data_IF_056509081572
#
_entry.id   IF_056509081572
#
_cell.length_a   1.000
_cell.length_b   1.000
_cell.length_c   1.000
_cell.angle_alpha   90.00
_cell.angle_beta   90.00
_cell.angle_gamma   90.00
#
_symmetry.space_group_name_H-M   'P 1'
#
loop_
_entity.id
_entity.type
_entity.pdbx_description
1 polymer ?
#
# COMPACT_ATOMS: atom_id res chain seq x y z
N UNK A 1 -70.15 -1.90 11.82
CA UNK A 1 -70.35 -2.25 13.25
C UNK A 1 -69.06 -3.59 13.55
N UNK A 2 -68.54 -3.01 14.48
CA UNK A 2 -67.52 -3.70 15.60
C UNK A 2 -66.35 -4.42 14.87
N UNK A 3 -64.94 -4.18 15.10
CA UNK A 3 -64.10 -3.57 15.68
C UNK A 3 -62.82 -4.19 15.90
N UNK A 4 -61.51 -3.30 16.31
CA UNK A 4 -60.44 -3.94 15.93
C UNK A 4 -59.51 -4.74 17.54
N UNK A 5 -59.04 -6.21 16.68
CA UNK A 5 -59.07 -6.83 18.23
C UNK A 5 -57.56 -7.07 18.02
N UNK A 6 -56.76 -5.81 19.43
CA UNK A 6 -55.43 -5.78 19.67
C UNK A 6 -55.10 -6.99 20.02
N UNK A 7 -53.80 -7.62 20.34
CA UNK A 7 -52.95 -8.64 20.28
C UNK A 7 -52.50 -8.76 21.77
N UNK A 8 -52.36 -10.13 22.17
CA UNK A 8 -52.34 -10.54 23.72
C UNK A 8 -50.75 -11.05 23.63
N UNK A 9 -50.06 -10.29 24.25
CA UNK A 9 -48.60 -11.26 24.75
C UNK A 9 -48.84 -12.57 25.41
N UNK A 10 -48.34 -13.65 25.01
CA UNK A 10 -48.03 -14.76 26.15
C UNK A 10 -46.39 -14.37 26.46
N UNK A 11 -46.75 -14.89 27.68
CA UNK A 11 -45.73 -14.18 28.94
C UNK A 11 -45.22 -15.95 29.34
N UNK A 12 -44.16 -17.01 29.23
CA UNK A 12 -43.54 -17.40 30.19
C UNK A 12 -43.99 -19.06 30.35
N UNK A 13 -43.25 -19.51 30.94
CA UNK A 13 -42.26 -19.52 31.97
C UNK A 13 -40.62 -20.80 31.87
N UNK A 14 -39.48 -20.62 32.00
CA UNK A 14 -38.73 -20.62 33.01
C UNK A 14 -38.61 -21.95 33.41
N UNK A 15 -37.66 -22.93 33.24
CA UNK A 15 -37.15 -23.76 33.67
C UNK A 15 -36.09 -24.48 32.68
N UNK A 16 -34.98 -24.62 33.47
CA UNK A 16 -33.68 -25.14 34.10
C UNK A 16 -33.35 -26.53 33.85
N UNK A 17 -32.12 -27.14 34.39
CA UNK A 17 -31.29 -28.33 34.25
C UNK A 17 -31.04 -28.57 33.26
N UNK A 18 -29.30 -28.84 32.94
CA UNK A 18 -28.64 -28.81 33.50
C UNK A 18 -28.37 -30.01 34.02
N UNK A 19 -27.44 -30.80 33.37
CA UNK A 19 -27.04 -32.54 33.38
C UNK A 19 -26.24 -32.91 32.63
N UNK A 20 -25.36 -33.37 32.81
CA UNK A 20 -23.58 -34.15 32.33
C UNK A 20 -23.07 -33.75 30.97
N UNK A 21 -22.01 -34.18 31.29
CA UNK A 21 -20.39 -34.51 31.62
C UNK A 21 -20.12 -34.89 30.28
N UNK A 22 -18.88 -34.22 30.07
CA UNK A 22 -17.53 -34.77 29.37
C UNK A 22 -17.61 -36.36 28.42
N UNK A 23 -17.36 -36.41 27.22
CA UNK A 23 -17.12 -37.07 26.33
C UNK A 23 -16.54 -37.17 24.58
N UNK A 24 -15.62 -35.77 24.24
CA UNK A 24 -15.42 -35.66 22.86
C UNK A 24 -14.45 -35.14 22.36
N UNK A 25 -13.30 -35.23 22.94
CA UNK A 25 -11.69 -34.84 22.44
C UNK A 25 -12.29 -35.25 21.41
N UNK A 26 -12.46 -34.41 19.98
CA UNK A 26 -11.32 -34.46 19.04
C UNK A 26 -12.13 -33.98 17.57
N UNK A 27 -11.34 -33.44 17.12
CA UNK A 27 -10.96 -33.06 15.28
C UNK A 27 -12.41 -31.92 15.27
N UNK A 28 -11.75 -30.29 15.35
CA UNK A 28 -11.98 -29.75 14.05
C UNK A 28 -10.97 -28.30 14.29
N UNK A 29 -9.64 -28.45 14.33
CA UNK A 29 -9.19 -26.96 13.96
C UNK A 29 -8.80 -27.36 12.55
N UNK A 30 -9.19 -26.60 11.88
CA UNK A 30 -9.01 -26.21 10.50
C UNK A 30 -10.39 -25.44 10.02
N UNK A 31 -10.12 -24.11 9.85
CA UNK A 31 -10.80 -23.38 8.45
C UNK A 31 -11.28 -22.06 9.56
N UNK A 32 -9.95 -21.21 9.16
CA UNK A 32 -10.10 -19.48 8.92
C UNK A 32 -9.44 -18.97 8.07
N UNK A 33 -10.66 -18.62 6.42
CA UNK A 33 -10.23 -18.30 5.56
C UNK A 33 -9.57 -16.56 6.04
N UNK A 34 -8.22 -16.73 5.64
CA UNK A 34 -7.57 -15.65 5.92
C UNK A 34 -8.29 -14.04 5.40
N UNK A 35 -8.90 -13.35 6.58
CA UNK A 35 -9.51 -11.58 6.01
C UNK A 35 -8.34 -11.34 5.63
N UNK A 36 -8.42 -11.44 4.29
CA UNK A 36 -7.84 -9.91 3.70
C UNK A 36 -8.59 -8.80 4.13
N UNK A 37 -8.29 -7.96 4.66
CA UNK A 37 -8.77 -6.69 4.89
C UNK A 37 -9.13 -5.83 3.81
N UNK A 38 -9.95 -5.21 3.90
CA UNK A 38 -9.76 -4.35 2.59
C UNK A 38 -8.26 -3.40 2.26
N UNK A 39 -8.03 -3.29 1.39
CA UNK A 39 -6.49 -2.88 0.62
C UNK A 39 -6.99 -1.35 0.97
N UNK A 40 -6.27 -1.06 2.46
CA UNK A 40 -6.25 0.71 2.73
C UNK A 40 -5.53 1.66 1.76
N UNK A 41 -6.64 2.39 1.16
CA UNK A 41 -5.83 3.51 0.92
C UNK A 41 -4.22 4.19 1.29
N UNK A 42 -3.27 4.26 0.74
CA UNK A 42 -2.35 4.60 1.28
C UNK A 42 -2.50 5.72 2.46
N UNK A 43 -1.98 5.77 3.53
CA UNK A 43 -2.72 6.34 4.76
C UNK A 43 -1.74 8.21 4.66
N UNK A 44 -2.15 8.68 4.59
CA UNK A 44 -1.44 10.01 4.08
C UNK A 44 -0.67 10.59 5.33
N UNK A 45 0.87 9.95 5.25
CA UNK A 45 2.30 10.41 6.07
C UNK A 45 2.73 11.42 5.81
N UNK A 46 2.73 12.25 6.76
CA UNK A 46 2.56 13.43 6.84
C UNK A 46 2.17 14.50 6.36
N UNK A 47 2.08 16.19 6.32
CA UNK A 47 1.52 17.38 5.75
C UNK A 47 1.18 17.09 4.63
N UNK A 48 2.28 16.51 3.73
CA UNK A 48 1.83 16.72 2.82
C UNK A 48 0.61 15.90 1.49
N UNK A 49 0.40 16.47 0.39
CA UNK A 49 -0.55 15.98 -0.52
C UNK A 49 -0.49 14.47 -1.10
N UNK A 50 -0.26 13.59 -1.03
CA UNK A 50 0.01 12.22 -1.95
C UNK A 50 -0.31 12.02 -3.34
N UNK A 51 0.51 11.66 -4.13
CA UNK A 51 0.55 10.83 -5.24
C UNK A 51 -0.21 9.75 -5.82
N UNK A 52 -1.82 9.80 -5.61
CA UNK A 52 -2.45 8.77 -5.69
C UNK A 52 -2.37 7.74 -6.62
N UNK A 53 -2.09 8.67 -7.91
CA UNK A 53 -1.87 7.38 -9.12
C UNK A 53 -0.75 6.99 -9.03
N UNK A 54 0.49 7.32 -8.29
CA UNK A 54 1.73 6.88 -8.01
C UNK A 54 1.90 5.83 -7.06
N UNK A 55 0.63 5.48 -6.11
CA UNK A 55 0.73 4.80 -5.42
C UNK A 55 -0.16 3.65 -5.74
N UNK A 56 -1.32 3.61 -6.78
CA UNK A 56 -2.41 2.43 -7.35
C UNK A 56 -1.44 1.32 -8.54
N UNK A 57 -0.41 2.60 -8.88
CA UNK A 57 0.43 2.03 -10.34
C UNK A 57 1.58 0.94 -9.37
N UNK A 58 2.13 0.92 -7.84
CA UNK A 58 2.63 0.38 -6.93
C UNK A 58 2.24 -0.59 -6.76
N UNK A 59 1.00 -0.51 -5.82
CA UNK A 59 0.05 -1.48 -5.33
C UNK A 59 -0.30 -2.54 -6.84
N UNK A 60 -0.63 -2.21 -7.87
CA UNK A 60 -1.08 -2.57 -9.00
C UNK A 60 0.47 -3.68 -9.54
N UNK A 61 1.22 -3.45 -9.44
CA UNK A 61 2.90 -3.79 -9.74
C UNK A 61 3.73 -4.57 -9.13
N UNK A 62 3.20 -4.94 -7.75
CA UNK A 62 3.83 -5.33 -6.45
C UNK A 62 2.89 -6.68 -5.99
N UNK A 63 3.64 -7.64 -6.65
CA UNK A 63 2.99 -9.21 -6.66
C UNK A 63 2.42 -9.54 -5.09
N UNK A 64 3.68 -9.09 -3.96
CA UNK A 64 2.89 -9.61 -2.55
C UNK A 64 2.67 -8.28 -2.01
N UNK A 65 1.76 -7.88 -1.04
CA UNK A 65 1.83 -7.03 0.01
C UNK A 65 3.05 -7.04 1.22
N UNK A 66 3.84 -8.61 1.51
CA UNK A 66 4.63 -7.93 2.13
C UNK A 66 6.61 -7.26 1.89
N UNK A 67 6.05 -7.15 0.67
CA UNK A 67 6.99 -6.23 -0.01
C UNK A 67 7.22 -4.76 -0.37
N UNK A 68 5.61 -4.58 0.12
CA UNK A 68 4.90 -2.74 0.40
C UNK A 68 5.44 -2.41 1.61
N UNK A 69 6.65 -2.10 2.16
CA UNK A 69 6.55 -1.15 3.23
C UNK A 69 6.05 0.06 3.51
N UNK A 70 5.83 0.54 4.61
CA UNK A 70 5.31 1.64 5.06
C UNK A 70 5.30 2.96 3.97
N UNK A 71 6.60 2.66 3.09
CA UNK A 71 6.81 4.21 2.87
C UNK A 71 7.17 4.55 1.15
N UNK A 72 6.97 2.72 0.59
CA UNK A 72 7.13 2.77 -0.84
C UNK A 72 6.23 3.48 -2.22
N UNK A 73 4.97 3.12 -1.09
CA UNK A 73 3.50 4.00 -1.84
C UNK A 73 3.20 5.09 -1.60
N UNK A 74 4.10 5.82 -0.55
CA UNK A 74 3.99 7.21 -0.30
C UNK A 74 4.66 8.25 -0.68
N UNK A 75 4.70 8.68 -1.88
CA UNK A 75 5.52 9.83 -2.58
C UNK A 75 4.56 11.36 -2.56
N UNK A 76 4.74 12.46 -1.93
CA UNK A 76 4.65 13.37 -1.83
C UNK A 76 4.32 14.41 -3.34
N UNK A 77 3.03 14.51 -3.46
CA UNK A 77 2.94 15.38 -4.60
C UNK A 77 3.40 17.01 -4.47
N UNK A 78 5.04 16.98 -4.55
CA UNK A 78 5.70 17.98 -4.70
C UNK A 78 5.43 19.25 -6.12
N UNK A 79 5.07 20.13 -6.09
CA UNK A 79 5.22 21.13 -7.31
C UNK A 79 6.41 21.53 -8.28
N UNK A 80 7.27 21.28 -7.19
CA UNK A 80 8.77 21.60 -7.39
C UNK A 80 9.77 20.65 -8.04
N UNK A 81 9.54 19.28 -6.98
CA UNK A 81 10.00 18.39 -7.56
C UNK A 81 10.13 17.33 -8.40
N UNK A 82 10.30 17.18 -9.42
CA UNK A 82 9.15 16.40 -10.15
C UNK A 82 9.00 14.57 -9.74
N UNK A 83 8.14 14.23 -9.93
CA UNK A 83 7.89 12.75 -9.49
C UNK A 83 8.71 11.78 -10.51
N UNK A 84 9.07 10.68 -10.48
CA UNK A 84 9.79 9.54 -11.42
C UNK A 84 8.68 9.64 -12.30
N UNK A 85 7.50 9.48 -12.28
CA UNK A 85 6.67 9.18 -13.10
C UNK A 85 6.60 10.22 -14.18
N UNK A 86 6.49 11.33 -13.77
CA UNK A 86 6.37 12.74 -14.72
C UNK A 86 7.48 12.59 -15.63
N UNK A 87 8.72 12.48 -14.67
CA UNK A 87 10.22 12.13 -15.68
C UNK A 87 10.33 11.38 -16.66
N UNK A 88 10.42 9.81 -16.55
CA UNK A 88 10.16 8.72 -17.14
C UNK A 88 8.70 8.19 -18.06
N UNK A 89 7.50 8.93 -17.48
CA UNK A 89 6.32 8.53 -18.41
C UNK A 89 5.57 7.25 -18.33
N UNK A 90 6.29 6.62 -16.97
CA UNK A 90 5.71 5.63 -16.26
C UNK A 90 6.20 5.14 -14.78
N UNK A 91 5.98 4.82 -14.10
CA UNK A 91 5.99 4.45 -12.77
C UNK A 91 7.42 3.29 -12.31
N UNK A 92 8.47 3.64 -11.53
CA UNK A 92 9.13 2.95 -11.84
C UNK A 92 8.98 1.71 -11.49
N UNK A 93 9.75 0.41 -11.84
CA UNK A 93 9.29 -1.06 -11.82
C UNK A 93 8.02 -1.49 -12.51
N UNK A 94 7.48 -1.22 -13.29
CA UNK A 94 6.49 -1.13 -14.50
C UNK A 94 6.92 -2.63 -15.27
N UNK A 95 5.88 -3.32 -15.42
CA UNK A 95 6.17 -4.49 -16.33
C UNK A 95 6.73 -4.34 -17.36
N UNK A 96 7.40 -5.05 -18.10
CA UNK A 96 7.94 -5.00 -19.52
C UNK A 96 8.66 -3.42 -19.64
N UNK A 97 9.44 -3.08 -18.98
CA UNK A 97 10.03 -1.75 -18.85
C UNK A 97 11.38 -1.42 -18.54
N UNK A 98 12.11 -1.62 -18.94
CA UNK A 98 13.92 -1.11 -18.58
C UNK A 98 14.25 -0.13 -18.66
N UNK A 99 14.33 0.76 -17.65
CA UNK A 99 15.30 2.19 -17.58
C UNK A 99 16.62 1.90 -17.96
N UNK A 100 17.13 2.68 -18.83
CA UNK A 100 18.38 2.46 -19.68
C UNK A 100 19.18 3.15 -17.99
N UNK A 101 20.41 3.50 -17.72
CA UNK A 101 21.18 4.11 -16.91
C UNK A 101 21.47 5.57 -17.10
N UNK A 102 21.62 5.69 -18.37
CA UNK A 102 21.78 6.88 -18.39
C UNK A 102 20.38 8.09 -18.29
N UNK A 103 19.35 7.69 -18.90
CA UNK A 103 17.63 8.17 -18.08
C UNK A 103 17.58 8.26 -16.53
N UNK A 104 18.51 7.24 -15.91
CA UNK A 104 18.04 7.10 -14.21
C UNK A 104 19.22 8.51 -13.73
N UNK A 105 20.37 8.40 -14.83
CA UNK A 105 21.68 9.67 -13.93
C UNK A 105 20.58 11.18 -14.80
N UNK A 106 19.79 11.08 -16.14
CA UNK A 106 19.65 12.54 -16.25
C UNK A 106 18.49 12.64 -14.80
N UNK A 107 17.25 11.64 -14.41
CA UNK A 107 16.76 12.09 -13.74
C UNK A 107 17.15 12.47 -12.19
N UNK A 108 18.17 11.78 -11.79
CA UNK A 108 18.95 12.40 -10.47
C UNK A 108 19.80 13.88 -11.18
N UNK A 109 20.18 14.43 -12.00
CA UNK A 109 20.75 15.32 -12.43
C UNK A 109 19.36 16.60 -12.69
N UNK A 110 17.92 16.03 -12.96
CA UNK A 110 17.13 17.15 -12.97
C UNK A 110 16.72 17.48 -11.75
N UNK A 111 16.56 16.35 -10.72
CA UNK A 111 16.31 16.07 -9.01
C UNK A 111 17.26 17.35 -8.60
N UNK A 112 18.77 17.50 -8.47
CA UNK A 112 19.45 18.08 -8.18
C UNK A 112 19.66 19.57 -8.55
N UNK A 113 18.86 20.21 -9.95
CA UNK A 113 18.61 21.22 -10.51
C UNK A 113 17.12 21.84 -9.70
N UNK A 114 15.91 20.66 -9.31
CA UNK A 114 14.68 21.47 -8.48
C UNK A 114 15.00 21.69 -7.17
N UNK A 115 16.28 20.72 -6.48
CA UNK A 115 15.65 21.08 -5.24
C UNK A 115 17.52 21.32 -4.22
N UNK A 116 18.13 21.58 -3.50
CA UNK A 116 19.22 22.21 -2.72
C UNK A 116 19.35 20.93 -1.68
N UNK A 117 18.63 19.80 -1.69
CA UNK A 117 18.91 18.66 -1.02
C UNK A 117 19.55 17.59 -2.16
N UNK A 118 19.45 17.52 -2.79
CA UNK A 118 20.09 16.49 -3.97
C UNK A 118 21.60 17.24 -4.41
N UNK A 119 22.80 16.49 -4.25
CA UNK A 119 23.88 16.61 -5.00
C UNK A 119 24.08 15.40 -5.61
N UNK A 120 24.89 15.83 -6.73
CA UNK A 120 25.46 15.10 -7.87
C UNK A 120 27.10 15.26 -7.88
N UNK A 121 27.49 13.65 -7.27
CA UNK A 121 29.38 13.82 -7.57
C UNK A 121 29.91 12.57 -8.99
N UNK A 122 30.33 12.96 -9.57
CA UNK A 122 30.90 11.57 -10.46
C UNK A 122 32.20 11.13 -10.11
N UNK A 123 32.20 9.81 -9.46
CA UNK A 123 33.18 9.16 -8.99
C UNK A 123 34.04 7.84 -10.19
N UNK A 124 34.03 8.53 -11.59
CA UNK A 124 34.34 8.05 -12.51
C UNK A 124 33.35 6.89 -13.18
N UNK A 125 33.80 6.72 -14.81
CA UNK A 125 32.42 6.11 -15.23
C UNK A 125 32.78 4.34 -15.21
N UNK A 126 32.01 3.96 -15.04
CA UNK A 126 31.61 2.48 -15.03
C UNK A 126 31.90 1.59 -16.06
N UNK A 127 31.89 0.10 -15.95
CA UNK A 127 32.40 -0.77 -17.06
C UNK A 127 31.45 -0.52 -18.57
N UNK A 128 30.03 -0.15 -18.11
CA UNK A 128 28.89 0.34 -18.80
C UNK A 128 29.24 1.34 -19.35
N UNK A 129 29.73 2.64 -18.96
CA UNK A 129 30.05 4.09 -19.72
C UNK A 129 29.28 4.69 -19.01
N UNK A 130 28.15 4.30 -18.05
CA UNK A 130 27.38 5.30 -16.85
C UNK A 130 28.31 5.98 -15.63
N UNK A 131 28.02 6.98 -15.14
CA UNK A 131 28.90 7.61 -14.26
C UNK A 131 27.62 8.61 -13.64
N UNK A 132 27.04 8.70 -12.69
CA UNK A 132 27.43 9.12 -11.17
C UNK A 132 26.82 8.61 -9.91
N UNK A 133 27.87 9.31 -9.03
CA UNK A 133 27.39 9.02 -7.96
C UNK A 133 26.36 9.78 -6.90
N UNK A 134 25.24 9.77 -6.27
CA UNK A 134 24.22 11.04 -5.89
C UNK A 134 24.65 11.02 -4.37
N UNK A 135 25.04 11.83 -3.90
CA UNK A 135 25.12 12.18 -1.96
C UNK A 135 23.81 13.22 -1.99
N UNK A 136 22.80 12.59 -1.14
CA UNK A 136 21.92 13.40 -0.20
C UNK A 136 22.84 14.28 1.11
N UNK A 137 22.35 15.25 0.96
CA UNK A 137 23.13 16.21 2.18
C UNK A 137 22.31 16.15 3.32
#
# INVERSE_FOLDING_TARGET
MTGPHRPRKRVRPFAAALTSAALALSCAVLAAPGTSEPEALPQKRGRDKLDVDYARDIHANTTDPAFLSEWVDHLPSSRTVPSPKAFLGYSIGSPGVLTQPERINDYFRALAKSSDRVQVFSMGNSRGGASPTVAAR
#
